data_IF_783295477382
#
_entry.id   IF_783295477382
#
_cell.length_a   1.000
_cell.length_b   1.000
_cell.length_c   1.000
_cell.angle_alpha   90.00
_cell.angle_beta   90.00
_cell.angle_gamma   90.00
#
_symmetry.space_group_name_H-M   'P 1'
#
loop_
_entity.id
_entity.type
_entity.pdbx_description
1 polymer ?
#
# COMPACT_ATOMS: atom_id res chain seq x y z
N UNK A 1 -14.82 3.26 -1.55
CA UNK A 1 -13.74 4.09 -1.97
C UNK A 1 -12.97 3.85 -3.11
N UNK A 2 -12.88 3.88 -4.34
CA UNK A 2 -12.11 3.50 -5.13
C UNK A 2 -10.83 4.61 -5.09
N UNK A 3 -9.32 3.62 -5.07
CA UNK A 3 -8.25 4.19 -4.47
C UNK A 3 -7.62 3.85 -6.13
N UNK A 4 -7.24 4.73 -7.01
CA UNK A 4 -6.61 4.33 -8.23
C UNK A 4 -5.21 5.44 -8.30
N UNK A 5 -4.68 6.24 -7.20
CA UNK A 5 -2.97 7.18 -7.33
C UNK A 5 -2.95 6.68 -5.95
N UNK A 6 -1.44 7.18 -5.91
CA UNK A 6 -0.70 7.44 -4.38
C UNK A 6 -0.95 8.11 -3.55
N UNK A 7 -2.13 9.90 -3.92
CA UNK A 7 -2.31 10.35 -3.41
C UNK A 7 -3.73 10.10 -2.34
N UNK A 8 -4.48 9.16 -3.54
CA UNK A 8 -5.58 8.62 -2.53
C UNK A 8 -5.05 7.74 -1.36
N UNK A 9 -3.89 6.88 -1.86
CA UNK A 9 -3.39 5.75 -0.96
C UNK A 9 -2.76 6.70 0.28
N UNK A 10 -2.35 7.63 0.06
CA UNK A 10 -1.79 8.91 1.16
C UNK A 10 -3.11 9.36 2.32
N UNK A 11 -4.54 9.81 1.18
CA UNK A 11 -5.45 10.76 1.90
C UNK A 11 -6.51 9.38 2.72
N UNK A 12 -6.64 7.71 1.90
CA UNK A 12 -6.97 7.03 2.86
C UNK A 12 -6.15 6.39 4.42
N UNK A 13 -5.45 6.25 4.44
CA UNK A 13 -4.37 6.13 5.50
C UNK A 13 -4.13 7.54 6.64
N UNK A 14 -4.67 8.64 6.09
CA UNK A 14 -4.92 9.78 7.07
C UNK A 14 -6.19 9.59 7.52
N UNK A 15 -7.24 9.46 6.50
CA UNK A 15 -8.66 9.50 7.15
C UNK A 15 -8.90 8.39 8.36
N UNK A 16 -7.88 7.06 8.49
CA UNK A 16 -7.33 6.30 9.52
C UNK A 16 -7.07 7.09 10.24
N UNK A 17 -6.33 8.04 10.23
CA UNK A 17 -5.42 8.52 11.63
C UNK A 17 -3.73 8.31 11.30
N UNK A 18 -3.71 7.47 10.30
CA UNK A 18 -2.36 7.13 9.73
C UNK A 18 -0.83 8.13 8.89
N UNK A 19 -0.13 8.35 9.57
CA UNK A 19 0.99 8.32 8.58
C UNK A 19 1.80 7.03 7.66
N UNK A 20 1.84 7.05 6.83
CA UNK A 20 2.45 6.46 5.74
C UNK A 20 4.10 5.36 6.59
N UNK A 21 4.83 6.89 7.50
CA UNK A 21 5.60 5.95 8.44
C UNK A 21 5.02 5.54 9.94
N UNK A 22 4.15 6.17 10.14
CA UNK A 22 3.63 5.54 11.44
C UNK A 22 2.97 4.39 11.42
N UNK A 23 2.28 4.03 10.26
CA UNK A 23 1.56 2.92 9.20
C UNK A 23 2.70 1.69 9.44
N UNK A 24 3.82 2.08 8.52
CA UNK A 24 5.07 1.00 8.40
C UNK A 24 5.80 0.67 9.64
N UNK A 25 5.94 1.19 10.70
CA UNK A 25 6.58 1.10 12.16
C UNK A 25 5.62 0.01 12.64
N UNK A 26 3.99 0.64 12.95
CA UNK A 26 3.12 -0.33 13.44
C UNK A 26 2.98 -1.43 13.23
N UNK A 27 3.60 -1.84 11.70
CA UNK A 27 3.38 -2.78 11.07
C UNK A 27 4.94 -3.43 11.11
N UNK A 28 5.93 -3.49 11.94
CA UNK A 28 7.57 -3.55 11.59
C UNK A 28 8.00 -3.83 10.18
N UNK A 29 7.55 -3.17 9.63
CA UNK A 29 8.11 -2.72 8.22
C UNK A 29 9.09 -1.25 7.94
N UNK A 30 10.07 -1.31 7.06
CA UNK A 30 10.85 -0.47 6.66
C UNK A 30 10.12 1.26 6.62
N UNK A 31 10.00 2.17 6.72
CA UNK A 31 9.40 3.44 6.43
C UNK A 31 9.09 3.56 4.77
N UNK A 32 11.00 3.67 4.36
CA UNK A 32 11.42 3.85 3.15
C UNK A 32 11.19 2.69 2.23
N UNK A 33 10.91 1.98 2.14
CA UNK A 33 10.29 0.39 1.40
C UNK A 33 8.97 0.64 1.33
N UNK A 34 8.23 0.56 2.52
CA UNK A 34 6.64 1.07 2.55
C UNK A 34 6.32 2.25 1.57
N UNK A 35 7.41 3.44 1.36
CA UNK A 35 6.73 4.50 0.62
C UNK A 35 7.09 4.23 -0.59
N UNK A 36 8.15 3.43 -0.91
CA UNK A 36 9.03 2.46 -2.09
C UNK A 36 8.08 1.66 -3.25
N UNK A 37 7.23 1.10 -2.28
CA UNK A 37 5.89 0.02 -2.96
C UNK A 37 4.67 0.97 -3.07
N UNK A 38 4.39 1.66 -2.28
CA UNK A 38 3.30 2.79 -2.71
C UNK A 38 3.53 3.39 -4.07
N UNK A 39 4.53 4.33 -4.51
CA UNK A 39 4.86 4.70 -5.22
C UNK A 39 5.18 4.15 -6.53
N UNK A 40 5.83 2.59 -6.24
CA UNK A 40 5.99 1.99 -7.94
C UNK A 40 4.49 1.06 -7.94
N UNK A 41 3.95 0.50 -7.18
CA UNK A 41 2.41 -0.46 -6.99
C UNK A 41 1.29 0.38 -6.65
N UNK A 42 1.33 1.60 -7.17
CA UNK A 42 -0.05 2.09 -7.07
C UNK A 42 -1.13 1.66 -7.83
N UNK A 43 -2.13 1.63 -8.30
CA UNK A 43 -2.49 1.09 -9.28
C UNK A 43 -2.65 2.01 -10.79
N UNK A 44 -2.65 2.89 -10.37
CA UNK A 44 -2.20 3.86 -11.77
C UNK A 44 -0.88 3.54 -12.70
N UNK A 45 -0.38 2.87 -11.47
CA UNK A 45 1.39 2.34 -12.56
C UNK A 45 1.07 0.90 -13.62
N UNK A 46 -0.31 0.46 -13.03
CA UNK A 46 -0.18 -0.69 -13.95
C UNK A 46 0.52 -1.75 -13.66
N UNK A 47 1.63 -1.97 -12.26
CA UNK A 47 2.68 -2.23 -12.08
C UNK A 47 2.56 -3.50 -10.82
N UNK A 48 2.62 -4.75 -10.84
CA UNK A 48 2.48 -5.80 -9.47
C UNK A 48 3.82 -5.98 -8.80
N UNK A 49 3.62 -5.98 -7.42
CA UNK A 49 4.61 -6.45 -6.86
C UNK A 49 5.40 -7.84 -7.21
N UNK A 50 6.23 -8.39 -7.60
CA UNK A 50 6.85 -9.35 -7.38
C UNK A 50 7.18 -10.31 -6.98
N UNK A 51 8.21 -9.56 -5.99
CA UNK A 51 8.81 -9.35 -4.59
C UNK A 51 7.92 -9.54 -3.37
N UNK A 52 8.05 -11.13 -2.55
CA UNK A 52 7.29 -11.39 -1.32
C UNK A 52 6.94 -10.13 -0.71
N UNK A 53 7.90 -9.44 -0.09
CA UNK A 53 7.78 -8.27 1.08
C UNK A 53 7.15 -7.28 0.19
N UNK A 54 6.97 -7.01 -0.83
CA UNK A 54 6.32 -5.99 -1.49
C UNK A 54 4.92 -6.38 -1.47
N UNK A 55 4.74 -7.65 -2.24
CA UNK A 55 3.24 -8.59 -2.26
C UNK A 55 3.12 -8.42 -0.84
N UNK A 56 3.24 -8.59 0.26
CA UNK A 56 3.03 -8.27 1.60
C UNK A 56 2.73 -7.03 2.35
N UNK A 57 3.70 -6.29 1.88
CA UNK A 57 3.01 -4.93 2.49
C UNK A 57 2.09 -4.19 1.16
N UNK A 58 1.54 -4.33 0.37
CA UNK A 58 0.76 -3.82 -0.99
C UNK A 58 -0.47 -4.70 -0.02
N UNK A 59 -0.53 -5.61 0.41
CA UNK A 59 -1.64 -6.47 0.74
C UNK A 59 -2.23 -6.35 2.33
N UNK A 60 -1.22 -5.79 3.25
CA UNK A 60 -1.54 -5.53 4.43
C UNK A 60 -2.04 -3.85 4.49
N UNK A 61 -1.70 -2.92 3.20
CA UNK A 61 -2.26 -1.93 2.83
C UNK A 61 -3.50 -1.79 2.84
N UNK A 62 -4.08 -2.88 2.25
CA UNK A 62 -5.33 -3.37 1.43
C UNK A 62 -6.00 -3.63 2.72
N UNK A 63 -5.55 -4.45 3.65
CA UNK A 63 -6.34 -4.83 4.51
C UNK A 63 -6.77 -3.48 5.23
N UNK A 64 -5.81 -2.93 5.47
CA UNK A 64 -5.88 -1.79 6.08
C UNK A 64 -6.73 -0.80 5.95
N UNK A 65 -6.82 -0.61 4.72
CA UNK A 65 -7.44 0.23 3.92
C UNK A 65 -9.01 -0.18 3.73
N UNK A 66 -9.45 -1.28 3.92
CA UNK A 66 -10.97 -2.12 3.35
C UNK A 66 -10.54 -1.61 2.26
N UNK A 67 -9.61 -1.64 0.79
CA UNK A 67 -9.71 -1.36 -0.35
C UNK A 67 -8.77 -2.63 -0.90
N UNK A 68 -8.89 -3.44 -2.11
CA UNK A 68 -7.73 -3.72 -3.11
C UNK A 68 -7.03 -2.84 -4.14
N UNK A 69 -5.66 -3.02 -3.48
CA UNK A 69 -4.84 -2.24 -4.16
C UNK A 69 -3.89 -2.85 -5.38
N UNK A 70 -3.70 -4.13 -4.76
CA UNK A 70 -3.08 -5.15 -5.59
C UNK A 70 -4.31 -5.79 -6.24
N UNK A 71 -4.37 -5.78 -7.56
CA UNK A 71 -5.16 -6.20 -8.52
C UNK A 71 -4.51 -7.84 -8.56
N UNK A 72 -5.32 -8.64 -8.37
CA UNK A 72 -5.56 -10.12 -8.78
C UNK A 72 -4.47 -10.60 -8.09
N UNK A 73 -5.34 -11.86 -7.28
CA UNK A 73 -5.01 -12.93 -6.30
C UNK A 73 -3.89 -13.37 -7.41
N UNK A 74 -2.69 -13.90 -7.04
CA UNK A 74 -1.72 -15.29 -7.45
C UNK A 74 -2.73 -16.12 -7.28
N UNK A 75 -3.60 -16.98 -8.20
CA UNK A 75 -3.41 -18.17 -7.95
C UNK A 75 -2.62 -19.26 -8.61
#
# INVERSE_FOLDING_TARGET
>A
MEIENVNQIYGALRAKGWTVRSWALSNFYNPRTVLYCINMFAPEKGCKPQRKLAREIMSKLSETLEVELVGGSDE
#
